data_IF_720431915473
#
_entry.id   IF_720431915473
#
_cell.length_a   1.000
_cell.length_b   1.000
_cell.length_c   1.000
_cell.angle_alpha   90.00
_cell.angle_beta   90.00
_cell.angle_gamma   90.00
#
_symmetry.space_group_name_H-M   'P 1'
#
loop_
_entity.id
_entity.type
_entity.pdbx_description
1 polymer ?
#
# COMPACT_ATOMS: atom_id res chain seq x y z
N UNK A 1 -31.67 2.88 25.13
CA UNK A 1 -29.52 2.88 25.51
C UNK A 1 -29.38 1.85 25.48
N UNK A 2 -28.84 1.17 24.39
CA UNK A 2 -27.92 -0.06 24.11
C UNK A 2 -27.18 -0.49 25.09
N UNK A 3 -26.85 -0.93 25.90
CA UNK A 3 -25.58 -1.45 26.69
C UNK A 3 -24.74 -2.56 25.60
N UNK A 4 -23.66 -2.20 24.83
CA UNK A 4 -22.36 -2.73 24.37
C UNK A 4 -22.01 -3.64 25.27
N UNK A 5 -21.72 -4.45 24.52
CA UNK A 5 -20.90 -5.84 25.36
C UNK A 5 -19.52 -5.87 26.17
N UNK A 6 -19.33 -6.54 27.40
CA UNK A 6 -17.71 -6.38 27.46
C UNK A 6 -16.94 -6.59 27.12
N UNK A 7 -17.37 -7.40 25.96
CA UNK A 7 -16.59 -7.71 24.83
C UNK A 7 -15.98 -6.83 24.08
N UNK A 8 -16.97 -6.09 23.15
CA UNK A 8 -16.48 -5.37 22.53
C UNK A 8 -15.40 -3.41 23.03
N UNK A 9 -16.22 -3.57 24.32
CA UNK A 9 -15.15 -2.57 24.66
C UNK A 9 -13.61 -3.13 24.71
N UNK A 10 -13.20 -4.53 25.51
CA UNK A 10 -12.31 -5.19 25.49
C UNK A 10 -11.28 -5.13 24.02
N UNK A 11 -12.14 -5.11 23.13
CA UNK A 11 -11.74 -5.29 21.46
C UNK A 11 -11.34 -3.98 21.15
N UNK A 12 -11.92 -3.28 21.08
CA UNK A 12 -11.84 -1.90 21.18
C UNK A 12 -10.33 -1.38 22.20
N UNK A 13 -10.64 -1.44 23.19
CA UNK A 13 -9.06 -1.12 23.68
C UNK A 13 -8.05 -1.82 23.43
N UNK A 14 -7.95 -3.00 22.95
CA UNK A 14 -6.32 -3.65 22.45
C UNK A 14 -6.47 -3.64 21.30
N UNK A 15 -7.56 -2.93 20.54
CA UNK A 15 -6.82 -2.54 19.19
C UNK A 15 -6.28 -0.76 18.96
N UNK A 16 -7.07 -0.04 19.81
CA UNK A 16 -6.52 1.03 20.35
C UNK A 16 -5.76 1.16 21.22
N UNK A 17 -5.11 0.29 21.92
CA UNK A 17 -3.76 0.38 22.68
C UNK A 17 -2.37 0.02 21.75
N UNK A 18 -2.64 -0.87 20.57
CA UNK A 18 -1.71 -1.66 19.24
C UNK A 18 -1.46 -0.11 18.57
N UNK A 19 -2.44 0.58 18.36
CA UNK A 19 -2.01 2.12 17.91
C UNK A 19 -1.98 3.01 18.64
N UNK A 20 -0.81 2.53 20.20
CA UNK A 20 -0.24 3.97 20.68
C UNK A 20 0.78 3.46 21.83
N UNK A 21 1.85 3.06 20.56
CA UNK A 21 3.10 3.54 21.26
C UNK A 21 3.90 2.30 22.27
N UNK A 22 5.68 2.41 22.09
CA UNK A 22 6.29 3.46 22.18
C UNK A 22 6.96 3.66 20.75
N UNK A 23 7.93 4.31 20.81
CA UNK A 23 9.30 4.55 20.06
C UNK A 23 10.62 4.61 21.03
N UNK A 24 11.40 4.32 20.36
CA UNK A 24 13.15 4.34 21.24
C UNK A 24 14.03 4.56 19.97
N UNK A 25 14.00 5.85 19.26
CA UNK A 25 15.25 6.55 18.80
C UNK A 25 14.99 7.98 18.50
N UNK A 26 16.23 8.75 19.65
CA UNK A 26 16.07 9.60 20.46
C UNK A 26 15.85 11.28 19.51
N UNK A 27 15.45 11.98 20.00
CA UNK A 27 15.56 13.42 19.83
C UNK A 27 16.77 14.02 19.57
N UNK A 28 17.10 14.46 18.16
CA UNK A 28 18.44 14.98 18.27
C UNK A 28 17.78 15.79 17.01
N UNK A 29 17.12 17.75 17.12
CA UNK A 29 16.93 17.94 15.72
C UNK A 29 17.57 18.07 14.54
N UNK A 30 17.07 17.48 13.74
CA UNK A 30 17.65 17.13 12.29
C UNK A 30 17.15 15.61 11.61
N UNK A 31 15.93 15.71 10.75
CA UNK A 31 15.57 14.67 10.41
C UNK A 31 17.30 13.94 9.86
N UNK A 32 17.17 12.22 10.41
CA UNK A 32 18.16 11.74 9.63
C UNK A 32 17.86 11.26 8.82
N UNK A 33 18.21 11.52 7.40
CA UNK A 33 17.87 10.28 6.05
C UNK A 33 18.28 9.42 6.57
N UNK A 34 17.21 8.62 6.30
CA UNK A 34 17.03 7.13 6.49
C UNK A 34 18.17 6.75 5.11
N UNK A 35 19.28 5.31 5.58
CA UNK A 35 19.91 5.06 4.40
C UNK A 35 19.12 3.96 3.57
N UNK A 36 19.48 4.22 2.57
CA UNK A 36 18.84 2.95 1.71
C UNK A 36 19.77 1.67 1.82
N UNK A 37 18.86 0.39 1.83
CA UNK A 37 18.85 -0.61 1.76
C UNK A 37 20.15 -1.33 0.46
N UNK A 38 19.65 -1.02 -0.83
CA UNK A 38 20.17 -0.63 -2.16
C UNK A 38 21.98 -0.59 -1.95
N UNK A 39 22.70 -1.59 -2.08
CA UNK A 39 23.79 -1.54 -2.27
C UNK A 39 24.55 -0.62 -3.44
N UNK A 40 25.81 0.13 -3.06
CA UNK A 40 26.85 0.91 -3.87
C UNK A 40 26.89 -0.14 -5.46
N UNK A 41 26.72 0.64 -6.38
CA UNK A 41 26.56 0.08 -7.92
C UNK A 41 25.61 -0.15 -9.13
N UNK A 42 24.10 -0.65 -7.68
CA UNK A 42 23.16 -0.67 -8.72
C UNK A 42 22.47 0.92 -9.53
N UNK A 43 22.00 0.30 -10.34
CA UNK A 43 21.25 1.72 -11.17
C UNK A 43 20.11 2.67 -11.14
N UNK A 44 20.09 2.92 -9.72
CA UNK A 44 18.81 3.32 -8.60
C UNK A 44 18.94 4.77 -9.20
N UNK A 45 17.65 5.60 -9.04
CA UNK A 45 17.80 7.11 -9.72
C UNK A 45 17.05 7.54 -8.80
N UNK A 46 17.33 8.92 -7.94
CA UNK A 46 15.91 9.69 -7.54
C UNK A 46 15.08 10.41 -8.75
N UNK A 47 14.06 10.40 -9.17
CA UNK A 47 13.59 11.13 -10.40
C UNK A 47 13.00 12.34 -9.08
N UNK A 48 12.81 13.51 -9.55
CA UNK A 48 11.80 14.91 -9.05
C UNK A 48 10.90 14.58 -10.61
N UNK A 49 9.21 14.07 -10.00
CA UNK A 49 8.60 14.13 -10.96
C UNK A 49 7.46 15.38 -10.68
N UNK A 50 7.57 16.01 -11.59
CA UNK A 50 6.46 17.31 -11.41
C UNK A 50 4.92 16.95 -11.16
N UNK A 51 4.30 17.49 -10.40
CA UNK A 51 2.76 17.31 -9.85
C UNK A 51 2.33 18.57 -10.26
N UNK A 52 1.39 18.25 -11.51
CA UNK A 52 0.85 19.65 -11.46
C UNK A 52 -0.81 19.31 -10.63
N UNK A 53 -1.40 18.90 -10.21
CA UNK A 53 -2.41 17.98 -9.14
C UNK A 53 -1.75 18.39 -7.87
N UNK A 54 -0.62 18.18 -7.27
CA UNK A 54 -0.36 18.48 -6.00
C UNK A 54 0.96 19.90 -6.26
N UNK A 55 1.10 20.53 -7.23
CA UNK A 55 1.80 21.65 -7.10
C UNK A 55 2.97 21.82 -6.78
N UNK A 56 4.07 20.47 -6.65
CA UNK A 56 4.89 20.21 -6.57
C UNK A 56 5.63 19.26 -7.26
N UNK A 57 7.02 18.76 -6.91
CA UNK A 57 7.53 17.63 -7.53
C UNK A 57 7.68 16.44 -5.90
N UNK A 58 7.33 15.57 -6.83
CA UNK A 58 7.45 14.33 -6.21
C UNK A 58 8.46 13.36 -6.73
N UNK A 59 9.34 13.14 -5.72
CA UNK A 59 10.28 12.72 -5.64
C UNK A 59 10.19 10.72 -5.34
N UNK A 60 10.40 10.14 -6.88
CA UNK A 60 10.33 8.44 -6.99
C UNK A 60 11.53 8.12 -7.09
N UNK A 61 11.53 7.12 -6.82
CA UNK A 61 13.25 5.99 -6.82
C UNK A 61 12.58 5.17 -7.49
N UNK A 62 13.75 5.00 -8.64
CA UNK A 62 13.30 4.44 -10.20
C UNK A 62 14.68 3.24 -9.99
N UNK A 63 14.53 2.09 -10.80
CA UNK A 63 15.67 1.43 -11.22
C UNK A 63 15.11 0.88 -12.44
N UNK A 64 15.99 1.07 -13.53
CA UNK A 64 15.36 0.94 -15.45
C UNK A 64 15.53 -0.74 -15.26
N UNK A 65 14.72 -0.96 -15.73
CA UNK A 65 14.98 -2.88 -16.06
C UNK A 65 14.49 -3.60 -17.49
N UNK A 66 13.26 -2.43 -17.72
CA UNK A 66 12.69 -2.96 -19.11
C UNK A 66 11.47 -1.96 -19.34
N UNK A 67 10.50 -1.93 -20.39
CA UNK A 67 9.85 -1.25 -20.72
C UNK A 67 8.92 -1.46 -19.65
N UNK A 68 8.39 -2.42 -19.14
CA UNK A 68 7.32 -2.83 -17.72
C UNK A 68 7.85 -2.35 -16.76
N UNK A 69 6.69 -2.00 -15.54
CA UNK A 69 7.31 -1.43 -14.70
C UNK A 69 6.64 -2.09 -13.30
N UNK A 70 6.69 -2.25 -12.18
CA UNK A 70 6.06 -2.57 -10.70
C UNK A 70 6.46 -1.30 -9.75
N UNK A 71 5.09 -0.57 -9.87
CA UNK A 71 4.80 0.28 -8.68
C UNK A 71 5.09 -0.19 -7.22
N UNK A 72 6.30 0.10 -6.49
CA UNK A 72 5.60 -0.23 -5.08
C UNK A 72 5.31 1.02 -4.39
N UNK A 73 4.36 0.86 -3.61
CA UNK A 73 3.44 1.77 -2.89
C UNK A 73 3.80 1.47 -1.36
N UNK A 74 4.08 2.71 -0.88
CA UNK A 74 4.55 2.62 0.30
C UNK A 74 3.55 2.40 1.60
N UNK A 75 3.69 1.92 2.97
CA UNK A 75 2.65 2.20 4.02
C UNK A 75 1.64 3.09 4.42
N UNK A 76 1.30 3.20 5.53
CA UNK A 76 1.22 4.21 6.49
C UNK A 76 1.13 5.33 6.69
N UNK A 77 3.07 5.07 7.00
CA UNK A 77 4.28 5.86 7.56
C UNK A 77 4.99 6.27 6.53
N UNK A 78 4.41 6.39 5.14
CA UNK A 78 5.05 6.93 4.40
C UNK A 78 6.23 8.17 4.54
N UNK A 79 7.29 7.98 4.42
CA UNK A 79 8.98 9.12 4.41
C UNK A 79 8.41 9.50 3.51
N UNK A 80 8.77 11.00 3.50
CA UNK A 80 9.56 12.23 2.60
C UNK A 80 11.18 12.05 2.25
N UNK A 81 11.50 11.29 2.86
CA UNK A 81 12.98 10.82 2.07
C UNK A 81 13.39 9.79 1.72
N UNK A 82 12.72 8.68 1.58
CA UNK A 82 13.29 7.69 0.95
C UNK A 82 11.28 6.41 1.01
N UNK A 83 11.29 5.85 0.37
CA UNK A 83 10.35 4.41 0.50
C UNK A 83 10.55 3.54 1.15
N UNK A 84 9.43 3.00 1.79
CA UNK A 84 10.01 1.95 2.96
C UNK A 84 10.46 0.43 2.12
N UNK A 85 10.37 0.07 1.39
CA UNK A 85 10.70 -0.73 0.06
C UNK A 85 12.57 -0.57 -0.06
N UNK A 86 12.45 0.46 -0.12
CA UNK A 86 14.34 0.55 -0.14
C UNK A 86 14.81 0.69 1.45
N UNK A 87 14.21 1.46 2.08
CA UNK A 87 14.75 1.25 3.57
C UNK A 87 15.12 -0.07 4.45
N UNK A 88 13.60 -0.86 4.12
CA UNK A 88 13.63 -2.24 5.35
C UNK A 88 13.64 -3.37 4.35
N UNK A 89 13.95 -3.32 2.69
CA UNK A 89 14.13 -4.26 1.42
C UNK A 89 15.06 -4.42 0.41
N UNK A 90 15.48 -5.76 0.27
CA UNK A 90 16.70 -5.29 -0.90
C UNK A 90 15.79 -5.32 -2.50
N UNK A 91 14.53 -4.89 -2.77
CA UNK A 91 13.78 -4.68 -3.57
C UNK A 91 14.89 -4.20 -5.08
N UNK A 92 15.10 -3.38 -4.86
CA UNK A 92 15.74 -3.27 -6.18
C UNK A 92 16.93 -4.05 -6.56
N UNK A 93 17.22 -4.58 -5.66
CA UNK A 93 18.52 -5.68 -6.13
C UNK A 93 17.66 -6.87 -6.51
N UNK A 94 16.69 -7.17 -5.67
CA UNK A 94 16.31 -8.56 -5.90
C UNK A 94 15.39 -8.79 -7.26
N UNK A 95 15.12 -6.93 -8.18
CA UNK A 95 14.75 -6.85 -9.40
C UNK A 95 15.80 -6.48 -10.30
N UNK A 96 16.77 -6.54 -10.41
CA UNK A 96 17.98 -6.50 -11.05
C UNK A 96 18.26 -7.61 -12.26
N UNK A 97 18.38 -6.91 -13.34
CA UNK A 97 18.20 -7.40 -14.47
C UNK A 97 17.10 -8.66 -15.06
N UNK A 98 15.29 -8.42 -13.82
CA UNK A 98 14.62 -9.21 -14.16
C UNK A 98 13.79 -8.69 -15.20
N UNK A 99 13.95 -8.06 -16.17
CA UNK A 99 13.58 -7.26 -17.34
C UNK A 99 12.17 -6.48 -16.92
N UNK A 100 12.17 -5.92 -15.74
CA UNK A 100 11.00 -4.93 -14.98
C UNK A 100 12.35 -3.98 -14.64
N UNK A 101 11.29 -2.60 -14.70
CA UNK A 101 11.81 -1.28 -13.81
C UNK A 101 10.77 -1.43 -12.52
N UNK A 102 11.36 -0.59 -11.81
CA UNK A 102 11.05 -0.41 -10.30
C UNK A 102 10.74 1.12 -10.49
N UNK A 103 9.39 0.87 -9.71
CA UNK A 103 8.86 2.75 -9.33
C UNK A 103 8.79 2.58 -8.00
N UNK A 104 9.20 3.46 -6.98
CA UNK A 104 8.49 3.88 -5.88
C UNK A 104 8.93 4.94 -5.92
N UNK A 105 7.32 5.79 -5.37
CA UNK A 105 7.07 6.69 -4.93
C UNK A 105 7.41 7.01 -3.92
N UNK A 106 7.74 8.49 -3.34
CA UNK A 106 8.32 8.52 -2.18
C UNK A 106 6.88 9.58 -1.35
N UNK A 107 7.12 9.70 -0.07
CA UNK A 107 6.19 10.73 0.30
C UNK A 107 5.06 9.94 0.53
N UNK A 108 3.87 10.84 0.45
CA UNK A 108 2.37 10.64 0.85
C UNK A 108 1.83 9.63 2.09
N UNK A 109 2.19 10.35 3.65
CA UNK A 109 1.90 9.60 4.64
C UNK A 109 0.63 10.20 4.91
N UNK A 110 -0.20 8.68 5.28
CA UNK A 110 -1.47 8.30 5.08
C UNK A 110 -2.65 8.73 3.83
N UNK A 111 -1.99 9.21 2.62
CA UNK A 111 -2.99 9.30 1.77
C UNK A 111 -3.63 8.44 1.29
N UNK A 112 -3.36 7.18 1.77
CA UNK A 112 -3.88 5.91 0.71
C UNK A 112 -3.74 6.16 -1.12
N UNK A 113 -3.16 6.46 -1.18
CA UNK A 113 -2.70 6.97 -2.53
C UNK A 113 -3.87 7.04 -3.56
N UNK A 114 -4.64 7.82 -2.97
CA UNK A 114 -6.50 8.35 -3.64
C UNK A 114 -5.89 10.22 -3.88
N UNK A 115 -7.05 10.17 -4.38
CA UNK A 115 -7.45 12.00 -4.72
C UNK A 115 -8.24 12.23 -3.71
N UNK A 116 -7.82 13.29 -2.22
CA UNK A 116 -8.77 13.92 -1.53
C UNK A 116 -9.78 14.81 -1.88
N UNK A 117 -10.60 14.63 -0.79
CA UNK A 117 -11.64 15.75 -1.47
C UNK A 117 -11.57 17.34 -0.41
N UNK A 118 -10.63 16.90 0.22
CA UNK A 118 -9.76 18.93 0.86
C UNK A 118 -8.37 18.79 1.38
N UNK A 119 -7.82 19.48 1.48
CA UNK A 119 -6.24 19.65 1.66
C UNK A 119 -5.76 18.86 2.84
N UNK A 120 -4.86 18.07 2.34
CA UNK A 120 -4.41 17.23 3.94
C UNK A 120 -3.41 18.09 4.78
N UNK A 121 -3.79 17.87 5.94
CA UNK A 121 -3.95 18.65 6.85
C UNK A 121 -3.12 18.11 7.99
N UNK A 122 -1.67 17.46 7.79
CA UNK A 122 -0.77 16.76 9.01
C UNK A 122 0.67 16.65 8.47
N UNK A 123 1.05 16.33 9.92
CA UNK A 123 2.50 15.92 9.68
C UNK A 123 3.50 17.38 9.62
N UNK A 124 2.82 18.94 10.50
CA UNK A 124 3.14 20.36 10.57
C UNK A 124 2.94 21.08 9.15
N UNK A 125 1.97 20.27 7.98
CA UNK A 125 2.01 20.90 7.06
C UNK A 125 0.79 21.25 5.95
N UNK A 126 -0.09 21.89 5.39
CA UNK A 126 -0.75 21.60 4.67
C UNK A 126 -0.76 21.48 3.04
N UNK A 127 -1.42 20.43 2.60
CA UNK A 127 -0.60 20.10 1.28
C UNK A 127 -1.96 19.46 0.33
N UNK A 128 -1.84 19.52 -1.03
CA UNK A 128 -2.84 18.87 -1.66
C UNK A 128 -2.35 16.92 -2.02
N UNK A 129 -3.20 16.37 -1.34
CA UNK A 129 -2.83 14.93 -1.88
C UNK A 129 -4.08 14.55 -3.12
N UNK A 130 -3.54 14.66 -4.59
CA UNK A 130 -4.19 14.08 -5.68
C UNK A 130 -3.00 12.61 -6.24
N UNK A 131 -2.94 11.79 -5.12
CA UNK A 131 -1.86 10.53 -5.47
C UNK A 131 -2.50 9.38 -6.54
N UNK A 132 -3.72 9.47 -6.72
CA UNK A 132 -4.65 8.89 -7.88
C UNK A 132 -3.95 9.34 -9.01
N UNK A 133 -4.65 11.02 -9.38
CA UNK A 133 -3.72 11.38 -10.21
C UNK A 133 -2.70 11.18 -10.68
N UNK A 134 -2.02 11.41 -9.24
CA UNK A 134 -0.33 11.21 -10.17
C UNK A 134 0.26 9.96 -10.43
N UNK A 135 -0.39 9.05 -10.08
CA UNK A 135 -0.06 7.78 -10.44
C UNK A 135 -0.59 7.56 -11.35
N UNK A 136 -1.35 7.99 -11.82
CA UNK A 136 -2.45 7.38 -13.16
C UNK A 136 -2.37 8.11 -14.13
N UNK A 137 -2.08 9.40 -13.86
CA UNK A 137 -1.44 10.73 -15.51
C UNK A 137 0.06 10.75 -15.42
N UNK A 138 0.45 11.69 -14.25
CA UNK A 138 1.10 12.51 -14.43
C UNK A 138 3.11 11.77 -14.43
N UNK A 139 3.03 10.46 -13.46
CA UNK A 139 3.80 9.30 -13.47
C UNK A 139 3.97 8.90 -14.29
N UNK A 140 3.12 8.13 -15.20
CA UNK A 140 3.02 7.16 -15.92
C UNK A 140 3.51 7.97 -17.70
N UNK A 141 3.04 9.08 -17.31
CA UNK A 141 3.24 10.20 -18.84
C UNK A 141 4.99 10.68 -18.58
N UNK A 142 5.19 10.91 -17.22
CA UNK A 142 6.59 11.46 -17.19
C UNK A 142 7.47 10.37 -17.17
N UNK A 143 7.43 8.81 -17.04
CA UNK A 143 8.15 7.91 -17.06
C UNK A 143 7.99 7.79 -18.41
N UNK A 144 6.77 7.25 -19.54
CA UNK A 144 7.11 6.85 -20.74
C UNK A 144 7.97 8.12 -21.72
N UNK A 145 7.58 9.46 -21.57
CA UNK A 145 8.73 10.20 -22.24
C UNK A 145 10.03 10.65 -21.83
N UNK A 146 10.43 9.93 -20.41
CA UNK A 146 11.73 10.61 -19.83
C UNK A 146 12.46 9.20 -20.16
N UNK A 147 12.08 7.90 -19.34
CA UNK A 147 12.64 6.53 -19.03
C UNK A 147 12.13 5.50 -20.01
N UNK A 148 11.78 5.42 -21.23
CA UNK A 148 11.51 4.66 -21.59
C UNK A 148 9.69 3.40 -21.53
N UNK A 149 9.22 3.64 -20.47
CA UNK A 149 8.14 3.02 -19.89
C UNK A 149 7.15 2.75 -20.37
N UNK A 150 6.28 1.78 -20.67
CA UNK A 150 5.30 1.51 -20.98
C UNK A 150 3.83 2.42 -20.23
N UNK A 151 2.97 3.22 -20.18
CA UNK A 151 2.20 3.39 -19.64
C UNK A 151 1.12 2.56 -19.08
N UNK A 152 1.31 1.41 -19.96
CA UNK A 152 0.14 0.24 -19.93
C UNK A 152 1.22 -0.78 -20.07
N UNK A 153 0.04 -1.87 -18.93
CA UNK A 153 0.22 -3.23 -18.59
C UNK A 153 1.21 -3.44 -17.64
N UNK A 154 1.07 -2.45 -16.85
CA UNK A 154 2.20 -2.80 -15.97
C UNK A 154 1.79 -3.03 -14.40
N UNK A 155 2.62 -3.46 -13.02
CA UNK A 155 2.03 -3.78 -11.87
C UNK A 155 1.87 -3.04 -10.61
N UNK A 156 0.95 -2.53 -10.18
CA UNK A 156 0.91 -1.90 -8.99
C UNK A 156 1.30 -3.59 -7.46
N UNK A 157 2.11 -2.98 -6.44
CA UNK A 157 2.02 -3.65 -5.38
C UNK A 157 2.21 -2.88 -4.35
N UNK A 158 1.04 -2.79 -3.27
CA UNK A 158 0.81 -2.66 -2.04
C UNK A 158 0.62 -3.21 -1.08
N UNK A 159 1.03 -2.31 0.11
CA UNK A 159 1.16 -3.38 1.56
C UNK A 159 0.61 -2.78 2.67
N UNK A 160 0.05 -2.90 3.99
CA UNK A 160 -0.71 -1.93 4.24
C UNK A 160 -1.97 -1.40 4.16
N UNK A 161 -1.99 -0.04 4.58
CA UNK A 161 -2.72 1.03 3.80
C UNK A 161 -2.98 0.91 2.11
N UNK A 162 -1.44 1.03 1.21
CA UNK A 162 -1.65 0.92 0.41
C UNK A 162 -1.92 -0.46 -0.60
N UNK A 163 -2.36 -1.76 0.47
CA UNK A 163 -2.44 -3.01 -0.45
C UNK A 163 -4.03 -2.73 -1.08
N UNK A 164 -5.27 -1.86 -0.30
CA UNK A 164 -6.29 -1.86 -0.71
C UNK A 164 -6.12 -0.21 -2.12
N UNK A 165 -4.97 0.43 -2.43
CA UNK A 165 -4.68 1.02 -3.11
C UNK A 165 -4.52 0.64 -4.27
N UNK A 166 -3.30 -0.86 -4.25
CA UNK A 166 -3.22 -0.92 -5.04
C UNK A 166 -3.84 -1.73 -6.14
N UNK A 167 -5.29 -2.68 -5.76
CA UNK A 167 -6.60 -3.26 -6.22
C UNK A 167 -7.33 -2.11 -6.63
N UNK A 168 -7.84 -0.91 -5.51
CA UNK A 168 -8.09 0.13 -6.33
C UNK A 168 -7.91 0.54 -7.43
N UNK A 169 -6.38 0.75 -7.87
CA UNK A 169 -5.61 1.53 -8.49
C UNK A 169 -6.49 0.57 -10.09
N UNK A 170 -5.70 -0.80 -10.22
CA UNK A 170 -6.16 -1.95 -11.27
C UNK A 170 -7.82 -2.25 -11.15
N UNK A 171 -8.44 -1.94 -10.55
CA UNK A 171 -9.62 -1.72 -10.46
C UNK A 171 -10.72 -0.93 -11.68
N UNK A 172 -10.00 0.84 -11.18
CA UNK A 172 -10.15 1.77 -12.18
C UNK A 172 -9.44 1.71 -13.40
N UNK A 173 -8.26 1.88 -13.31
CA UNK A 173 -7.31 1.89 -14.48
C UNK A 173 -7.05 0.60 -14.82
N UNK A 174 -7.58 -0.31 -15.59
CA UNK A 174 -7.10 -1.68 -15.82
C UNK A 174 -6.33 -1.50 -17.59
N UNK A 175 -6.58 -1.13 -17.79
CA UNK A 175 -5.37 -0.20 -18.78
C UNK A 175 -3.80 -0.21 -18.70
N UNK A 176 -3.88 0.35 -17.35
CA UNK A 176 -2.55 0.86 -16.94
C UNK A 176 -2.11 -0.47 -15.92
N UNK A 177 -2.65 -0.77 -15.44
CA UNK A 177 -2.32 -1.81 -14.17
C UNK A 177 -3.11 -3.47 -14.42
N UNK A 178 -2.37 -4.07 -15.36
CA UNK A 178 -2.85 -5.35 -15.51
C UNK A 178 -2.65 -6.81 -14.52
N UNK A 179 -1.57 -6.14 -13.10
CA UNK A 179 -1.15 -6.84 -12.15
C UNK A 179 -1.78 -6.04 -10.92
N UNK A 180 -2.35 -6.73 -10.16
CA UNK A 180 -2.51 -5.93 -8.57
C UNK A 180 -1.51 -6.79 -7.40
N UNK A 181 -1.17 -6.51 -6.57
CA UNK A 181 -0.78 -6.98 -5.62
C UNK A 181 -1.09 -6.43 -3.99
N UNK A 182 -1.61 -7.09 -3.13
CA UNK A 182 -2.17 -6.64 -1.78
C UNK A 182 -1.77 -7.27 -0.84
N UNK A 183 -1.05 -6.86 -0.26
CA UNK A 183 -0.10 -7.37 1.04
C UNK A 183 -0.25 -6.96 1.91
N UNK A 184 -1.08 -7.72 3.30
CA UNK A 184 -1.74 -7.58 4.73
C UNK A 184 -2.63 -5.94 4.56
N UNK A 185 -3.50 -6.10 2.97
CA UNK A 185 -4.28 -4.59 2.67
C UNK A 185 -5.44 -4.67 4.03
N UNK A 186 -5.77 -3.84 3.93
CA UNK A 186 -7.39 -3.51 4.64
C UNK A 186 -8.48 -3.65 3.54
N UNK A 187 -8.91 -4.30 3.33
CA UNK A 187 -9.91 -4.66 1.97
C UNK A 187 -11.41 -4.38 1.88
N UNK A 188 -11.63 -4.08 2.84
CA UNK A 188 -13.42 -3.86 3.31
C UNK A 188 -13.49 -2.75 3.63
N UNK A 189 -12.96 -1.65 3.84
CA UNK A 189 -12.67 -0.41 4.22
C UNK A 189 -13.98 0.75 4.92
N UNK A 190 -15.06 0.09 3.80
CA UNK A 190 -16.27 1.02 3.89
C UNK A 190 -16.99 0.53 5.16
N UNK A 191 -16.93 -0.68 5.84
CA UNK A 191 -17.75 -1.28 6.51
C UNK A 191 -17.48 -1.40 8.17
N UNK A 192 -18.58 -1.41 8.38
CA UNK A 192 -18.20 -1.66 10.19
C UNK A 192 -17.28 -0.58 11.06
N UNK A 193 -16.35 -1.05 11.77
CA UNK A 193 -15.49 -0.24 12.46
C UNK A 193 -14.20 0.22 11.37
N UNK A 194 -14.26 0.11 10.23
CA UNK A 194 -12.89 -0.11 9.56
C UNK A 194 -12.78 1.98 8.97
N UNK A 195 -13.65 2.54 8.97
CA UNK A 195 -13.74 3.73 8.68
C UNK A 195 -12.87 4.45 10.03
N UNK A 196 -13.87 3.95 11.49
CA UNK A 196 -13.03 4.65 12.61
C UNK A 196 -11.52 4.47 12.80
N UNK A 197 -10.98 2.66 12.11
CA UNK A 197 -9.95 2.48 12.48
C UNK A 197 -8.58 3.15 11.85
N UNK A 198 -9.15 2.94 10.33
CA UNK A 198 -8.21 4.34 9.31
C UNK A 198 -8.39 5.50 9.90
N UNK A 199 -9.58 6.22 10.41
CA UNK A 199 -9.55 7.96 11.15
C UNK A 199 -8.30 7.14 12.24
N UNK A 200 -8.32 6.75 13.33
CA UNK A 200 -7.56 6.25 14.05
C UNK A 200 -6.09 6.83 13.79
N UNK A 201 -5.82 5.50 12.67
CA UNK A 201 -4.46 5.11 12.30
C UNK A 201 -3.82 6.42 11.63
N UNK A 202 -4.60 7.01 10.86
CA UNK A 202 -3.99 8.40 9.84
C UNK A 202 -3.96 9.72 10.97
N UNK A 203 -5.14 9.71 12.04
CA UNK A 203 -4.17 10.91 13.31
C UNK A 203 -3.31 10.51 13.72
N UNK A 204 -3.13 9.48 14.09
CA UNK A 204 -1.45 8.62 14.88
C UNK A 204 0.00 8.77 13.69
N UNK A 205 -0.92 8.53 12.48
CA UNK A 205 -0.04 8.60 11.55
C UNK A 205 0.13 10.11 10.86
N UNK A 206 0.47 11.07 11.69
CA UNK A 206 0.61 12.46 11.56
C UNK A 206 -0.09 13.12 11.55
N UNK A 207 -1.58 13.01 12.00
CA UNK A 207 -2.44 13.81 13.06
C UNK A 207 -3.22 14.24 11.75
N UNK A 208 -3.68 13.24 10.73
CA UNK A 208 -4.26 13.52 9.46
C UNK A 208 -5.84 13.11 9.37
N UNK A 209 -7.00 13.40 9.23
CA UNK A 209 -8.42 13.01 8.92
C UNK A 209 -8.85 12.56 7.82
N UNK A 210 -9.77 11.50 8.11
CA UNK A 210 -9.88 10.49 6.65
C UNK A 210 -11.49 11.29 6.54
N UNK A 211 -11.52 11.99 7.15
CA UNK A 211 -12.95 12.68 6.50
C UNK A 211 -12.31 13.59 5.55
N UNK A 212 -11.27 14.44 5.51
CA UNK A 212 -10.95 15.11 4.71
C UNK A 212 -10.84 14.44 3.12
N UNK A 213 -10.31 13.28 3.43
CA UNK A 213 -9.74 12.21 2.42
C UNK A 213 -11.07 11.52 1.68
N UNK A 214 -11.92 11.27 2.71
CA UNK A 214 -13.13 10.73 2.04
C UNK A 214 -14.43 10.73 2.25
N UNK A 215 -14.51 12.05 2.74
CA UNK A 215 -15.94 12.72 3.85
C UNK A 215 -16.19 11.51 4.91
N UNK A 216 -17.23 11.78 5.32
CA UNK A 216 -18.42 10.61 6.52
C UNK A 216 -18.27 9.14 6.47
N UNK A 217 -17.27 8.53 6.93
CA UNK A 217 -16.93 6.94 6.98
C UNK A 217 -18.41 6.21 6.80
N UNK A 218 -18.20 5.25 5.72
CA UNK A 218 -18.70 4.39 4.56
C UNK A 218 -19.35 5.19 4.04
N UNK A 219 -18.91 6.50 3.38
CA UNK A 219 -20.27 6.77 2.01
C UNK A 219 -19.57 6.84 1.04
N UNK A 220 -19.78 7.29 -0.65
CA UNK A 220 -20.33 7.00 -1.80
C UNK A 220 -18.16 6.92 -1.44
N UNK A 221 -17.22 7.61 -1.13
CA UNK A 221 -15.97 8.08 -1.60
C UNK A 221 -15.34 6.54 -0.90
N UNK A 222 -16.02 6.26 0.22
CA UNK A 222 -15.68 5.00 1.34
C UNK A 222 -16.23 3.73 0.20
N UNK A 223 -16.93 3.43 -0.24
CA UNK A 223 -17.34 2.81 -0.81
C UNK A 223 -16.50 2.36 -2.89
N UNK A 224 -16.19 3.20 -3.25
CA UNK A 224 -15.63 3.33 -4.02
C UNK A 224 -14.45 3.03 -3.82
N UNK A 225 -13.61 3.21 -3.01
CA UNK A 225 -12.00 2.92 -2.62
C UNK A 225 -12.08 1.54 -1.69
N UNK A 226 -12.92 0.88 -2.18
CA UNK A 226 -13.24 -0.44 -0.98
C UNK A 226 -13.14 -1.39 -1.92
N UNK A 227 -11.77 -2.11 -1.90
CA UNK A 227 -11.40 -3.26 -2.62
C UNK A 227 -12.75 -4.98 -2.60
N UNK A 228 -13.27 -5.04 -2.17
CA UNK A 228 -14.11 -5.99 -1.64
C UNK A 228 -15.72 -5.09 -2.40
N UNK A 229 -15.75 -4.21 -2.39
CA UNK A 229 -17.31 -3.91 -2.89
C UNK A 229 -17.04 -3.44 -4.56
N UNK A 230 -15.47 -3.48 -5.28
CA UNK A 230 -14.98 -3.56 -6.11
C UNK A 230 -14.64 -4.94 -7.01
N UNK A 231 -14.86 -5.67 -6.13
CA UNK A 231 -14.77 -7.46 -6.48
C UNK A 231 -14.27 -7.88 -7.79
N UNK A 232 -15.66 -7.56 -8.01
CA UNK A 232 -16.87 -7.43 -9.66
C UNK A 232 -15.96 -7.09 -10.57
N UNK A 233 -15.20 -5.80 -10.34
CA UNK A 233 -14.95 -4.64 -11.32
C UNK A 233 -13.32 -5.33 -11.68
N UNK A 234 -12.92 -6.06 -10.27
CA UNK A 234 -11.24 -6.33 -10.92
C UNK A 234 -11.57 -7.81 -11.75
N UNK A 235 -12.59 -8.79 -10.96
CA UNK A 235 -12.81 -9.89 -11.69
C UNK A 235 -13.42 -9.42 -13.43
N UNK A 236 -14.14 -8.66 -13.48
CA UNK A 236 -14.71 -8.29 -15.03
C UNK A 236 -13.40 -7.66 -15.64
N UNK A 237 -12.48 -7.31 -15.36
CA UNK A 237 -11.19 -6.68 -15.97
C UNK A 237 -10.13 -7.69 -16.18
N UNK A 238 -10.42 -9.07 -15.41
CA UNK A 238 -9.14 -10.23 -15.91
C UNK A 238 -8.07 -9.94 -15.24
N UNK A 239 -7.99 -8.92 -14.06
CA UNK A 239 -7.01 -8.68 -13.55
C UNK A 239 -5.78 -9.65 -12.85
N UNK A 240 -4.71 -9.75 -13.38
CA UNK A 240 -4.18 -10.54 -11.92
C UNK A 240 -3.67 -10.35 -11.20
N UNK A 241 -4.11 -11.03 -10.02
CA UNK A 241 -4.43 -10.58 -8.29
C UNK A 241 -3.24 -11.27 -7.39
N UNK A 242 -2.23 -10.61 -6.89
CA UNK A 242 -1.60 -10.96 -5.69
C UNK A 242 -2.57 -10.87 -4.62
N UNK A 243 -2.70 -11.55 -3.21
CA UNK A 243 -3.40 -11.47 -2.14
C UNK A 243 -2.57 -12.01 -1.06
N UNK A 244 -2.21 -11.08 0.00
CA UNK A 244 -1.24 -12.22 0.62
C UNK A 244 -1.83 -11.39 2.51
N UNK A 245 -1.88 -12.49 3.62
CA UNK A 245 -1.86 -11.54 4.69
C UNK A 245 -1.75 -12.92 5.67
N UNK A 246 -0.73 -13.03 6.30
CA UNK A 246 -0.30 -13.71 7.95
C UNK A 246 -1.61 -14.03 8.65
N UNK A 247 -1.45 -14.29 9.71
CA UNK A 247 -2.03 -14.49 10.16
C UNK A 247 -2.56 -13.82 12.01
N UNK A 248 -1.21 -13.19 12.32
CA UNK A 248 -0.45 -12.57 13.12
C UNK A 248 0.25 -13.14 14.50
N UNK A 249 0.57 -14.92 14.00
CA UNK A 249 1.76 -15.39 14.51
C UNK A 249 3.11 -15.23 13.84
N UNK A 250 4.02 -14.69 14.72
CA UNK A 250 5.46 -14.80 14.44
C UNK A 250 5.57 -16.05 13.89
N UNK A 251 6.76 -16.23 12.72
CA UNK A 251 7.57 -17.35 12.31
C UNK A 251 9.16 -16.87 12.06
N UNK A 252 9.69 -17.33 11.17
CA UNK A 252 11.15 -17.37 10.78
C UNK A 252 11.97 -16.25 10.44
N UNK A 253 10.39 -14.90 9.99
CA UNK A 253 10.98 -13.78 8.87
C UNK A 253 10.76 -12.76 10.40
N UNK A 254 10.61 -13.20 11.54
CA UNK A 254 10.54 -12.47 12.65
C UNK A 254 9.01 -11.85 13.09
N UNK A 255 8.81 -10.94 13.87
CA UNK A 255 7.65 -10.58 14.20
C UNK A 255 7.32 -10.96 15.71
N UNK A 256 8.38 -11.64 16.32
CA UNK A 256 8.23 -11.80 17.89
C UNK A 256 8.24 -10.47 18.75
N UNK A 257 7.42 -10.21 19.45
CA UNK A 257 7.91 -8.95 20.34
C UNK A 257 6.74 -7.57 20.08
N UNK A 258 6.34 -7.79 18.60
CA UNK A 258 5.49 -6.88 17.58
C UNK A 258 3.98 -7.21 17.97
N UNK A 259 3.17 -7.00 19.91
CA UNK A 259 1.96 -7.07 19.82
C UNK A 259 1.75 -6.24 18.94
N UNK A 260 1.40 -5.13 18.69
CA UNK A 260 0.40 -4.44 17.62
C UNK A 260 0.56 -5.10 16.07
N UNK A 261 1.79 -5.42 15.55
CA UNK A 261 1.75 -5.92 14.16
C UNK A 261 0.86 -6.95 14.32
N UNK A 262 1.18 -7.78 15.36
CA UNK A 262 0.84 -9.14 15.31
C UNK A 262 -1.13 -9.09 15.60
N UNK A 263 -1.37 -8.03 16.18
CA UNK A 263 -3.31 -7.69 16.13
C UNK A 263 -3.51 -7.24 15.03
N UNK A 264 -3.05 -6.56 14.49
CA UNK A 264 -3.19 -5.61 13.15
C UNK A 264 -3.41 -6.77 12.44
N UNK A 265 -2.19 -8.03 12.01
CA UNK A 265 -2.59 -8.94 11.17
C UNK A 265 -3.57 -10.01 11.50
N UNK A 266 -3.98 -10.47 12.57
CA UNK A 266 -5.19 -10.69 12.72
C UNK A 266 -6.72 -10.04 12.42
N UNK A 267 -6.67 -8.43 12.59
CA UNK A 267 -8.27 -7.83 11.96
C UNK A 267 -8.14 -7.83 10.33
N UNK A 268 -6.93 -8.25 9.87
CA UNK A 268 -6.90 -8.14 8.11
C UNK A 268 -7.19 -9.14 7.79
N UNK A 269 -6.81 -10.13 8.30
CA UNK A 269 -6.92 -11.47 8.02
C UNK A 269 -8.36 -11.95 7.61
N UNK A 270 -9.63 -11.29 8.04
CA UNK A 270 -11.20 -11.04 8.15
C UNK A 270 -11.22 -10.55 6.58
N UNK A 271 -10.45 -9.44 6.77
CA UNK A 271 -10.67 -8.74 5.22
C UNK A 271 -10.46 -9.03 4.19
N UNK A 272 -9.12 -9.84 4.67
CA UNK A 272 -8.92 -10.55 2.86
C UNK A 272 -9.70 -12.02 2.96
N UNK A 273 -10.42 -12.93 3.58
CA UNK A 273 -11.23 -13.47 3.13
C UNK A 273 -12.54 -12.75 2.75
N UNK A 274 -13.26 -12.14 3.44
CA UNK A 274 -14.09 -11.58 2.59
C UNK A 274 -13.77 -10.91 1.32
N UNK A 275 -13.15 -10.36 1.11
CA UNK A 275 -12.43 -10.20 -0.28
C UNK A 275 -11.72 -10.81 -1.16
N UNK A 276 -12.13 -12.30 -0.78
CA UNK A 276 -11.64 -13.63 -1.63
C UNK A 276 -13.09 -14.10 -2.01
N UNK A 277 -13.60 -13.99 -1.07
CA UNK A 277 -15.43 -14.78 -1.08
C UNK A 277 -16.22 -13.47 -1.85
N UNK A 278 -15.73 -12.57 -2.13
CA UNK A 278 -16.56 -11.50 -3.31
C UNK A 278 -15.87 -11.86 -4.17
N UNK A 279 -14.79 -11.65 -4.55
CA UNK A 279 -13.68 -12.16 -6.00
C UNK A 279 -14.22 -13.82 -6.52
N UNK A 280 -14.56 -14.63 -5.87
CA UNK A 280 -14.63 -15.68 -6.06
C UNK A 280 -16.29 -15.91 -6.60
N UNK A 281 -17.60 -15.39 -5.75
CA UNK A 281 -18.36 -14.92 -6.04
C UNK A 281 -18.99 -14.22 -7.12
N UNK A 282 -18.08 -13.08 -7.59
CA UNK A 282 -18.29 -12.50 -8.78
C UNK A 282 -17.52 -13.21 -10.08
N UNK A 283 -17.10 -14.63 -9.92
CA UNK A 283 -16.37 -14.77 -11.19
C UNK A 283 -15.41 -14.43 -10.94
N UNK A 284 -14.59 -14.85 -10.76
CA UNK A 284 -12.90 -13.88 -10.49
C UNK A 284 -12.45 -15.45 -10.53
N UNK A 285 -11.72 -15.32 -11.42
CA UNK A 285 -10.47 -16.87 -11.50
C UNK A 285 -8.70 -16.24 -11.83
N UNK A 286 -8.60 -15.32 -11.68
CA UNK A 286 -6.79 -14.79 -11.79
C UNK A 286 -6.55 -14.07 -10.89
N UNK A 287 -6.83 -15.10 -9.56
CA UNK A 287 -5.92 -14.46 -8.44
C UNK A 287 -5.03 -15.40 -7.43
N UNK A 288 -4.05 -15.09 -6.87
CA UNK A 288 -3.46 -16.04 -6.08
C UNK A 288 -3.73 -15.39 -4.61
N UNK A 289 -4.23 -16.13 -3.64
CA UNK A 289 -4.11 -16.42 -2.44
C UNK A 289 -3.71 -16.80 -1.29
N UNK A 290 -2.31 -15.99 -0.68
CA UNK A 290 -1.57 -16.29 0.44
C UNK A 290 -1.90 -16.36 1.81
N UNK A 291 -2.56 -17.35 2.44
CA UNK A 291 -2.79 -17.06 3.67
C UNK A 291 -2.44 -18.10 4.24
N UNK A 292 -1.06 -17.76 4.51
CA UNK A 292 -0.31 -19.17 5.85
C UNK A 292 -0.56 -18.58 6.76
N UNK A 293 -0.12 -20.41 7.78
CA UNK A 293 -0.67 -20.52 9.27
C UNK A 293 0.47 -19.28 10.38
N UNK A 294 0.93 -18.68 9.54
CA UNK A 294 2.07 -17.49 9.77
C UNK A 294 2.39 -16.35 9.37
N UNK A 295 2.89 -15.47 9.90
CA UNK A 295 3.22 -14.13 9.23
C UNK A 295 2.89 -12.77 10.12
N UNK A 296 3.23 -11.69 10.69
CA UNK A 296 3.24 -10.67 10.87
C UNK A 296 2.76 -9.62 9.95
N UNK A 297 2.45 -8.22 10.36
CA UNK A 297 2.37 -7.34 9.79
C UNK A 297 3.86 -6.07 9.59
N UNK A 298 4.28 -6.93 8.78
CA UNK A 298 5.84 -6.32 9.21
C UNK A 298 6.81 -6.85 7.71
N UNK A 299 7.64 -5.88 7.26
CA UNK A 299 8.46 -5.43 6.30
C UNK A 299 9.34 -6.75 5.97
N UNK A 300 9.78 -7.89 6.55
CA UNK A 300 10.60 -9.15 6.65
C UNK A 300 9.44 -9.98 5.33
N UNK A 301 8.24 -10.32 6.11
CA UNK A 301 6.42 -10.91 5.21
C UNK A 301 6.61 -10.08 3.88
N UNK A 302 6.23 -8.98 3.68
CA UNK A 302 6.03 -8.07 2.65
C UNK A 302 7.21 -8.33 1.26
N UNK A 303 8.85 -8.29 1.94
CA UNK A 303 9.72 -8.51 1.26
C UNK A 303 9.91 -9.51 0.90
N UNK A 304 9.40 -11.27 1.32
CA UNK A 304 9.31 -11.96 0.91
C UNK A 304 8.53 -12.12 0.01
N UNK A 305 7.20 -11.87 0.27
CA UNK A 305 5.98 -12.02 -0.65
C UNK A 305 6.45 -11.12 -2.19
N UNK A 306 7.14 -9.75 -2.09
CA UNK A 306 7.71 -9.50 -2.99
C UNK A 306 8.71 -10.50 -3.96
N UNK A 307 9.19 -11.04 -3.50
CA UNK A 307 10.01 -11.81 -3.96
C UNK A 307 9.66 -13.13 -4.57
N UNK A 308 8.69 -13.40 -3.67
CA UNK A 308 7.97 -14.73 -4.20
C UNK A 308 6.71 -14.74 -6.03
N UNK A 309 6.73 -13.53 -5.79
CA UNK A 309 6.09 -12.64 -6.96
C UNK A 309 6.83 -12.28 -8.43
N UNK A 310 7.98 -12.74 -8.23
CA UNK A 310 8.74 -11.50 -8.91
C UNK A 310 8.56 -12.69 -10.25
N UNK A 311 8.49 -14.06 -10.57
CA UNK A 311 8.19 -14.56 -11.48
C UNK A 311 7.03 -14.80 -12.39
N UNK A 312 5.80 -14.54 -11.22
CA UNK A 312 4.30 -14.34 -11.74
C UNK A 312 4.42 -13.19 -12.28
N UNK A 313 4.72 -12.07 -11.91
CA UNK A 313 4.85 -10.39 -12.95
C UNK A 313 5.52 -10.45 -13.72
N UNK A 314 7.07 -11.14 -14.39
CA UNK A 314 7.75 -11.13 -15.54
C UNK A 314 6.71 -12.31 -17.05
N UNK A 315 6.13 -13.36 -15.89
CA UNK A 315 5.19 -13.73 -16.87
C UNK A 315 3.76 -12.99 -17.54
N UNK A 316 3.09 -12.76 -16.62
CA UNK A 316 1.91 -11.68 -16.33
C UNK A 316 1.99 -10.16 -17.59
N UNK A 317 3.28 -9.91 -17.61
CA UNK A 317 3.98 -8.54 -17.86
C UNK A 317 4.71 -8.93 -19.25
N UNK A 318 5.21 -9.93 -19.47
CA UNK A 318 5.72 -10.26 -20.83
C UNK A 318 7.21 -9.74 -20.49
N UNK A 319 8.05 -9.78 -19.56
CA UNK A 319 8.86 -9.08 -19.09
C UNK A 319 10.19 -10.13 -18.60
#
# INVERSE_FOLDING_TARGET
MTSISRSVRRFAAGALAALMLPALVAVAGGSASAAAYSRPGLPVETLMVPSAAMGRDIPVKFQGGGSKAVYLLDGLRARDDNSGWDIETAAFENYYQSGLSVVMPVGGMSSFYTNWQSPAVGNGRTQSYQWETFLTSELPAYLSANKGISPSGNAVVGLSMSGSSALILAAYHPGQFSYAGSLSGFLNLSQGIWPTLVGFSMRDAGGFDATAMWGPGGGPAWQRNDPTLQAGRLAANGTRIWVYTGNGRPGDLGGGGDIPGQLLESITQDSNRAFQEAYTADGGSNATFNFPANGTHGWGYWGSQLNAMKGDIQRTLGA
#
